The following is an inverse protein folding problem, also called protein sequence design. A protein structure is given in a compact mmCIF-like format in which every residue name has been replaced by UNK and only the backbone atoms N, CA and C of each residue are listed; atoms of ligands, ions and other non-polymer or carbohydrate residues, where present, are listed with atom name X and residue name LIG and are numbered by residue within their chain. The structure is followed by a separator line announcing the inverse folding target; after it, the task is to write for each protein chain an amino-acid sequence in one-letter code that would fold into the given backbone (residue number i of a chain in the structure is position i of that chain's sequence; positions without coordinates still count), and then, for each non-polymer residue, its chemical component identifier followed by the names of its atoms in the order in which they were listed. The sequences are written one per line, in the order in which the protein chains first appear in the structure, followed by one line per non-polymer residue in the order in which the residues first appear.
data_IF_056137876651
#
_entry.id   IF_056137876651
#
_cell.length_a   1.000
_cell.length_b   1.000
_cell.length_c   1.000
_cell.angle_alpha   90.00
_cell.angle_beta   90.00
_cell.angle_gamma   90.00
#
_symmetry.space_group_name_H-M   'P 1'
#
loop_
_entity.id
_entity.type
_entity.pdbx_description
1 polymer ?
#
# COMPACT_ATOMS: atom_id res chain seq x y z
N UNK A 1 -2.71 -0.46 59.05
CA UNK A 1 -2.03 -1.35 59.06
C UNK A 1 -2.50 -2.27 58.11
N UNK A 2 -1.46 -1.95 57.09
CA UNK A 2 -1.42 -2.85 55.71
C UNK A 2 -1.24 -3.91 56.00
N UNK A 3 -1.95 -5.08 55.48
CA UNK A 3 -1.73 -6.23 55.58
C UNK A 3 -0.29 -6.89 55.18
N UNK A 4 -0.29 -7.89 55.69
CA UNK A 4 1.08 -8.95 55.52
C UNK A 4 1.10 -8.86 53.80
N UNK A 5 0.32 -9.65 53.35
CA UNK A 5 0.24 -9.66 52.27
C UNK A 5 0.36 -8.67 51.40
N UNK A 6 0.30 -7.01 51.84
CA UNK A 6 0.42 -6.14 50.75
C UNK A 6 1.79 -6.19 50.99
N UNK A 7 3.01 -6.08 51.64
CA UNK A 7 4.40 -6.46 52.38
C UNK A 7 4.94 -7.35 51.21
N UNK A 8 4.59 -8.80 51.37
CA UNK A 8 4.83 -9.36 50.43
C UNK A 8 4.54 -9.06 48.72
N UNK A 9 3.46 -8.47 48.47
CA UNK A 9 3.26 -8.06 47.25
C UNK A 9 3.60 -7.27 46.87
N UNK A 10 4.33 -6.10 47.09
CA UNK A 10 4.59 -4.67 46.59
C UNK A 10 5.80 -5.08 45.54
N UNK A 11 6.71 -5.94 45.60
CA UNK A 11 8.07 -6.51 44.90
C UNK A 11 7.55 -6.66 43.60
N UNK A 12 5.95 -7.19 43.48
CA UNK A 12 5.60 -7.45 41.95
C UNK A 12 4.87 -5.98 41.11
N UNK A 13 5.05 -5.09 41.88
CA UNK A 13 4.27 -3.64 41.19
C UNK A 13 5.90 -3.42 40.07
N UNK A 14 7.10 -3.85 40.19
CA UNK A 14 8.06 -3.27 39.35
C UNK A 14 7.99 -4.36 37.95
N UNK A 15 7.92 -5.89 38.65
CA UNK A 15 7.91 -6.37 37.75
C UNK A 15 6.49 -6.36 36.50
N UNK A 16 5.54 -6.00 36.82
CA UNK A 16 4.42 -5.81 35.98
C UNK A 16 4.42 -4.38 34.63
N UNK A 17 5.27 -3.24 35.53
CA UNK A 17 5.00 -2.39 34.86
C UNK A 17 6.09 -2.37 33.70
N UNK A 18 7.12 -3.12 33.70
CA UNK A 18 8.04 -3.25 32.19
C UNK A 18 6.96 -4.02 31.40
N UNK A 19 6.33 -5.24 31.68
CA UNK A 19 5.40 -5.61 30.68
C UNK A 19 4.02 -4.85 30.53
N UNK A 20 3.68 -4.46 30.99
CA UNK A 20 2.90 -3.45 31.04
C UNK A 20 3.30 -2.13 29.73
N UNK A 21 4.25 -1.60 29.88
CA UNK A 21 5.11 -0.93 28.94
C UNK A 21 5.45 -1.86 28.20
N UNK A 22 5.88 -2.50 27.82
CA UNK A 22 6.06 -2.96 26.37
C UNK A 22 5.17 -3.64 25.89
N UNK A 23 3.96 -4.17 26.03
CA UNK A 23 2.42 -4.04 25.56
C UNK A 23 2.14 -3.24 25.04
N UNK A 24 1.89 -2.10 26.11
CA UNK A 24 1.14 -0.35 25.06
C UNK A 24 2.07 0.13 24.14
N UNK A 25 3.71 -0.01 24.38
CA UNK A 25 4.45 0.44 23.33
C UNK A 25 4.58 -0.67 21.96
N UNK A 26 4.20 -2.00 22.16
CA UNK A 26 3.92 -2.40 20.85
C UNK A 26 2.59 -2.20 20.19
N UNK A 27 1.54 -2.48 20.62
CA UNK A 27 0.61 -2.41 20.45
C UNK A 27 -0.39 -0.46 20.13
N UNK A 28 0.64 0.70 20.69
CA UNK A 28 0.51 1.66 20.30
C UNK A 28 1.17 2.30 19.24
N UNK A 29 2.32 2.13 19.49
CA UNK A 29 3.36 2.34 18.76
C UNK A 29 4.33 1.21 17.52
N UNK A 30 4.56 0.10 17.90
CA UNK A 30 5.72 -0.04 16.70
C UNK A 30 4.44 -0.72 15.79
N UNK A 31 3.67 -1.48 16.12
CA UNK A 31 2.43 -1.91 15.30
C UNK A 31 1.67 -1.16 14.39
N UNK A 32 1.50 0.13 14.67
CA UNK A 32 1.15 0.82 13.87
C UNK A 32 2.13 1.59 12.90
N UNK A 33 3.13 1.36 13.91
CA UNK A 33 4.47 2.52 12.74
C UNK A 33 4.62 1.34 11.67
N UNK A 34 4.80 0.17 12.08
CA UNK A 34 5.29 -0.83 10.99
C UNK A 34 4.20 -1.13 9.92
N UNK A 35 3.19 -0.77 9.87
CA UNK A 35 1.59 -0.76 9.03
C UNK A 35 1.86 0.32 7.82
N UNK A 36 1.94 1.33 8.66
CA UNK A 36 2.01 3.10 8.15
C UNK A 36 3.74 2.69 7.04
N UNK A 37 4.76 2.21 7.79
CA UNK A 37 5.26 2.41 6.81
C UNK A 37 5.63 1.13 5.67
N UNK A 38 5.02 0.48 5.49
CA UNK A 38 4.47 -0.70 4.61
C UNK A 38 3.40 0.09 4.01
N UNK A 39 2.81 0.41 3.88
CA UNK A 39 1.86 1.67 3.52
C UNK A 39 2.46 2.56 1.92
N UNK A 40 3.67 3.28 2.76
CA UNK A 40 4.09 4.43 2.21
C UNK A 40 5.70 3.84 1.58
N UNK A 41 5.57 2.41 1.67
CA UNK A 41 6.63 1.70 0.40
C UNK A 41 5.76 1.31 -0.38
N UNK A 42 4.53 0.78 -0.35
CA UNK A 42 3.66 0.53 -1.46
C UNK A 42 3.47 1.85 -2.43
N UNK A 43 3.32 3.14 -1.57
CA UNK A 43 3.21 3.90 -2.37
C UNK A 43 4.61 4.66 -3.20
N UNK A 44 5.51 4.11 -2.48
CA UNK A 44 6.71 4.73 -3.38
C UNK A 44 6.63 3.88 -4.40
N UNK A 45 6.54 2.45 -4.33
CA UNK A 45 7.42 1.53 -5.26
C UNK A 45 5.74 1.77 -6.61
N UNK A 46 4.40 2.62 -5.88
CA UNK A 46 3.38 2.47 -6.91
C UNK A 46 4.33 3.47 -8.05
N UNK A 47 4.64 4.96 -6.81
CA UNK A 47 5.13 6.38 -7.82
C UNK A 47 6.56 5.72 -8.95
N UNK A 48 7.25 5.02 -8.52
CA UNK A 48 8.44 4.97 -8.97
C UNK A 48 8.14 4.04 -9.97
N UNK A 49 7.47 3.19 -9.75
CA UNK A 49 6.48 2.24 -11.33
C UNK A 49 5.99 3.32 -12.42
N UNK A 50 4.96 4.01 -11.81
CA UNK A 50 4.50 5.29 -12.66
C UNK A 50 5.72 6.12 -13.55
N UNK A 51 6.69 6.50 -12.45
CA UNK A 51 7.96 7.15 -13.46
C UNK A 51 8.83 6.27 -13.90
N UNK A 52 8.70 5.12 -14.22
CA UNK A 52 8.90 4.49 -15.28
C UNK A 52 8.75 4.19 -16.56
N UNK A 53 7.63 4.15 -15.87
CA UNK A 53 6.10 4.20 -17.31
C UNK A 53 6.19 5.77 -18.41
N UNK A 54 6.33 6.83 -17.27
CA UNK A 54 6.65 8.22 -17.74
C UNK A 54 7.91 8.75 -18.90
N UNK A 55 8.86 7.53 -18.29
CA UNK A 55 10.41 7.36 -18.97
C UNK A 55 10.01 6.85 -20.48
N UNK A 56 9.34 5.90 -20.06
CA UNK A 56 9.23 5.38 -21.50
C UNK A 56 8.54 5.97 -22.76
N UNK A 57 7.58 6.78 -22.14
CA UNK A 57 6.92 7.92 -22.75
C UNK A 57 7.96 8.81 -23.33
N UNK A 58 8.64 9.67 -22.41
CA UNK A 58 9.78 10.53 -22.66
C UNK A 58 10.80 9.91 -23.98
N UNK A 59 11.31 8.98 -23.77
CA UNK A 59 11.81 7.99 -24.50
C UNK A 59 11.77 8.09 -26.05
N UNK A 60 10.10 7.72 -26.12
CA UNK A 60 9.53 7.55 -27.62
C UNK A 60 9.21 9.03 -28.23
N UNK A 61 8.95 9.98 -27.52
CA UNK A 61 8.93 11.53 -27.31
C UNK A 61 10.27 11.80 -27.68
N UNK A 62 11.62 11.51 -27.01
CA UNK A 62 12.82 12.18 -27.21
C UNK A 62 13.24 11.53 -29.26
N UNK A 63 13.01 10.14 -29.66
CA UNK A 63 12.42 9.58 -31.12
C UNK A 63 12.07 10.47 -31.33
N UNK A 64 11.16 11.13 -31.36
CA UNK A 64 9.72 12.01 -32.34
C UNK A 64 10.78 13.49 -32.33
N UNK A 65 11.20 14.07 -31.32
CA UNK A 65 12.30 15.38 -31.64
C UNK A 65 13.06 15.02 -32.25
N UNK A 66 14.04 14.50 -32.10
CA UNK A 66 14.97 13.63 -33.01
C UNK A 66 14.69 13.08 -34.41
N UNK A 67 13.49 13.13 -34.88
CA UNK A 67 13.06 12.96 -36.01
C UNK A 67 13.18 11.56 -36.68
N UNK A 68 13.17 10.88 -36.01
CA UNK A 68 13.38 9.25 -35.90
C UNK A 68 12.21 8.79 -36.57
N UNK A 69 11.49 9.15 -35.31
CA UNK A 69 9.94 8.30 -35.70
C UNK A 69 9.06 9.86 -35.79
N UNK A 70 7.91 9.35 -36.72
CA UNK A 70 6.60 10.72 -36.43
C UNK A 70 5.97 10.31 -34.91
N UNK A 71 4.98 11.73 -34.92
CA UNK A 71 4.74 11.79 -33.55
C UNK A 71 3.76 10.27 -33.20
N UNK A 72 2.71 10.36 -34.51
CA UNK A 72 1.53 9.04 -34.66
C UNK A 72 2.57 7.56 -34.14
N UNK A 73 3.38 7.55 -34.91
CA UNK A 73 4.50 6.00 -34.77
C UNK A 73 4.86 6.30 -33.47
N UNK A 74 5.40 7.12 -33.01
CA UNK A 74 6.12 7.06 -31.28
C UNK A 74 5.24 7.11 -30.63
N UNK A 75 4.07 7.58 -30.53
CA UNK A 75 2.68 7.65 -29.98
C UNK A 75 2.04 6.14 -29.93
N UNK A 76 2.53 5.66 -30.98
CA UNK A 76 1.53 4.32 -31.52
C UNK A 76 2.91 3.06 -30.48
N UNK A 77 3.76 3.24 -30.72
CA UNK A 77 5.15 2.17 -30.11
C UNK A 77 5.24 2.60 -28.45
N UNK A 78 4.69 3.46 -28.23
CA UNK A 78 4.51 3.83 -26.55
C UNK A 78 3.06 3.45 -26.03
N UNK A 79 2.92 3.36 -26.73
CA UNK A 79 0.94 2.91 -26.28
C UNK A 79 1.28 1.07 -26.26
N UNK A 80 1.93 0.34 -27.27
CA UNK A 80 1.95 -0.63 -27.60
C UNK A 80 2.65 -1.78 -26.63
N UNK A 81 4.15 -0.51 -26.26
CA UNK A 81 4.45 -0.92 -25.14
C UNK A 81 4.26 -0.98 -24.02
N UNK A 82 3.91 0.20 -22.71
CA UNK A 82 3.05 0.45 -21.99
C UNK A 82 1.93 -0.70 -21.84
N UNK A 83 0.85 -0.63 -22.69
CA UNK A 83 -0.09 -2.22 -22.66
C UNK A 83 0.24 -3.12 -22.21
N UNK A 84 1.58 -3.34 -22.84
CA UNK A 84 2.30 -4.85 -22.47
C UNK A 84 2.74 -5.43 -21.24
N UNK A 85 2.96 -4.02 -20.47
CA UNK A 85 4.15 -3.93 -19.35
C UNK A 85 3.20 -4.98 -18.26
N UNK A 86 3.94 -5.66 -17.09
CA UNK A 86 3.20 -6.54 -16.23
C UNK A 86 4.31 -6.28 -15.10
N UNK A 87 3.84 -6.13 -14.09
CA UNK A 87 4.62 -6.42 -12.74
C UNK A 87 3.68 -7.16 -11.57
N UNK A 88 3.92 -7.25 -10.33
CA UNK A 88 4.01 -7.79 -9.37
C UNK A 88 3.66 -9.23 -9.08
N UNK A 89 3.28 -9.69 -8.04
CA UNK A 89 3.44 -11.23 -8.18
C UNK A 89 2.48 -12.24 -8.53
N UNK A 90 1.91 -11.69 -9.38
CA UNK A 90 0.67 -12.91 -10.30
C UNK A 90 1.20 -12.21 -11.57
N UNK A 91 2.05 -11.04 -11.86
CA UNK A 91 2.61 -10.68 -13.63
C UNK A 91 1.30 -9.72 -13.42
N UNK A 92 0.67 -9.27 -12.99
CA UNK A 92 -1.37 -8.59 -13.36
C UNK A 92 -1.50 -7.38 -13.20
N UNK A 93 -0.25 -6.58 -12.62
CA UNK A 93 -0.62 -5.34 -12.41
C UNK A 93 0.05 -4.73 -13.43
N UNK A 94 -0.53 -3.34 -13.32
CA UNK A 94 -0.36 -2.85 -15.24
C UNK A 94 -0.55 -1.61 -15.20
N UNK A 95 0.03 -0.38 -16.56
CA UNK A 95 -0.22 0.60 -16.73
C UNK A 95 -1.57 1.18 -17.41
N UNK A 96 -1.87 2.33 -17.31
CA UNK A 96 -2.88 2.81 -18.25
C UNK A 96 -2.83 4.55 -19.05
N UNK A 97 -3.48 4.49 -19.36
CA UNK A 97 -2.98 6.43 -20.02
C UNK A 97 -4.47 6.68 -20.58
N UNK A 98 -5.04 7.89 -20.10
CA UNK A 98 -5.80 9.08 -20.61
C UNK A 98 -5.53 10.00 -20.58
N UNK A 99 -5.93 10.49 -21.85
CA UNK A 99 -5.58 12.14 -22.16
C UNK A 99 -6.42 13.24 -21.11
N UNK A 100 -6.02 14.29 -21.34
CA UNK A 100 -6.88 16.00 -20.52
C UNK A 100 -7.93 15.83 -20.83
N UNK A 101 -8.83 15.41 -22.17
CA UNK A 101 -10.27 14.89 -22.28
C UNK A 101 -10.59 13.89 -21.65
N UNK A 102 -10.70 13.85 -20.56
CA UNK A 102 -11.05 12.47 -19.47
C UNK A 102 -10.67 11.26 -20.71
N UNK A 103 -10.29 10.85 -21.67
CA UNK A 103 -10.43 9.54 -22.62
C UNK A 103 -9.25 8.58 -22.44
N UNK A 104 -9.88 7.73 -22.40
CA UNK A 104 -8.79 6.37 -22.32
C UNK A 104 -7.91 6.27 -23.17
N UNK A 105 -6.86 6.32 -23.32
CA UNK A 105 -6.28 6.32 -24.75
C UNK A 105 -5.35 4.29 -24.88
N UNK A 106 -5.14 4.35 -23.73
CA UNK A 106 -4.65 2.62 -23.08
C UNK A 106 -5.18 2.38 -22.25
N UNK A 107 -5.58 0.97 -21.98
CA UNK A 107 -6.00 0.48 -21.07
C UNK A 107 -5.63 -1.17 -20.99
N UNK A 108 -4.66 -2.46 -20.57
CA UNK A 108 -4.77 -3.40 -20.99
C UNK A 108 -5.89 -4.70 -21.05
N UNK A 109 -6.90 -4.32 -19.86
CA UNK A 109 -8.33 -5.14 -19.53
C UNK A 109 -9.47 -4.10 -20.06
N UNK A 110 -9.14 -3.34 -20.33
CA UNK A 110 -10.80 -2.54 -20.61
C UNK A 110 -10.22 -1.59 -22.14
N UNK A 111 -9.74 -2.93 -23.15
CA UNK A 111 -9.37 -2.06 -24.44
C UNK A 111 -10.49 -1.81 -24.91
N UNK A 112 -12.11 -1.82 -24.62
CA UNK A 112 -13.73 -1.27 -25.33
C UNK A 112 -13.81 0.03 -24.44
N UNK A 113 -12.63 0.66 -24.26
CA UNK A 113 -12.82 2.21 -23.74
C UNK A 113 -12.12 3.26 -24.03
N UNK A 114 -11.58 2.40 -24.84
CA UNK A 114 -10.42 3.58 -25.42
C UNK A 114 -10.89 4.17 -26.41
N UNK A 115 -10.84 6.02 -26.43
CA UNK A 115 -11.15 6.25 -27.33
C UNK A 115 -13.00 6.48 -27.62
N UNK A 116 -13.43 6.19 -26.14
CA UNK A 116 -14.42 6.06 -26.31
C UNK A 116 -14.77 7.36 -25.12
N UNK A 117 -15.93 8.47 -25.56
CA UNK A 117 -16.03 9.56 -24.73
C UNK A 117 -16.62 9.01 -23.21
N UNK A 118 -16.03 9.19 -21.98
CA UNK A 118 -16.46 8.95 -20.88
C UNK A 118 -17.48 9.58 -20.45
N UNK A 119 -17.54 10.69 -20.63
CA UNK A 119 -18.95 11.28 -19.68
C UNK A 119 -20.71 10.94 -20.73
N UNK A 120 -20.39 9.55 -21.57
CA UNK A 120 -21.68 8.75 -21.65
C UNK A 120 -21.78 7.44 -21.19
N UNK A 121 -20.20 7.36 -20.28
CA UNK A 121 -20.10 6.34 -19.48
C UNK A 121 -21.06 6.66 -18.46
N UNK A 122 -21.07 5.53 -17.11
CA UNK A 122 -21.59 5.65 -16.06
C UNK A 122 -20.80 6.69 -15.05
N UNK A 123 -21.33 7.35 -14.40
CA UNK A 123 -21.35 8.48 -14.20
C UNK A 123 -19.80 8.51 -12.83
N UNK A 124 -20.04 7.26 -12.27
CA UNK A 124 -18.72 6.96 -11.34
C UNK A 124 -17.38 7.00 -12.48
N UNK A 125 -17.37 6.03 -13.25
CA UNK A 125 -16.51 6.05 -14.27
C UNK A 125 -16.08 7.65 -15.03
N UNK A 126 -17.12 8.17 -15.35
CA UNK A 126 -17.08 9.84 -16.15
C UNK A 126 -15.77 10.57 -14.62
N UNK A 127 -16.43 10.22 -13.41
CA UNK A 127 -15.69 11.19 -12.17
C UNK A 127 -14.45 11.11 -12.02
N UNK A 128 -14.15 9.59 -12.22
CA UNK A 128 -13.12 9.16 -11.97
C UNK A 128 -11.75 9.95 -12.74
N UNK A 129 -11.98 9.94 -13.89
CA UNK A 129 -10.96 10.29 -15.22
C UNK A 129 -10.99 11.74 -15.03
N UNK A 130 -12.11 12.43 -14.31
CA UNK A 130 -11.65 14.43 -14.47
C UNK A 130 -11.10 14.27 -13.36
N UNK A 131 -11.05 13.16 -11.76
CA UNK A 131 -10.72 13.45 -10.82
C UNK A 131 -8.79 13.16 -10.90
N UNK A 132 -8.57 12.64 -11.89
CA UNK A 132 -7.15 12.23 -12.32
C UNK A 132 -6.51 13.58 -13.29
N UNK A 133 -7.23 14.13 -14.14
CA UNK A 133 -7.22 15.40 -14.59
C UNK A 133 -7.21 16.39 -14.40
N UNK A 134 -7.96 16.77 -13.32
CA UNK A 134 -7.83 17.72 -11.90
C UNK A 134 -6.58 17.72 -11.05
N UNK A 135 -6.15 16.00 -11.01
CA UNK A 135 -5.05 15.79 -9.94
C UNK A 135 -4.06 16.49 -10.67
N UNK A 136 -3.48 16.24 -11.90
CA UNK A 136 -2.58 15.75 -12.83
C UNK A 136 -2.17 17.62 -12.51
N UNK A 137 -3.35 18.62 -13.14
CA UNK A 137 -3.19 20.11 -13.27
C UNK A 137 -3.33 20.73 -12.42
N UNK A 138 -3.56 20.02 -11.12
CA UNK A 138 -3.62 21.16 -10.10
C UNK A 138 -2.04 21.08 -9.02
N UNK A 139 -1.58 19.20 -9.45
CA UNK A 139 0.20 18.98 -8.55
C UNK A 139 0.69 18.39 -9.26
N UNK A 140 0.71 17.84 -10.75
CA UNK A 140 1.23 17.17 -11.78
C UNK A 140 1.66 15.63 -11.56
N UNK A 141 0.83 15.47 -10.61
CA UNK A 141 0.40 13.71 -9.69
C UNK A 141 0.39 13.80 -8.83
N UNK A 142 -0.90 12.68 -8.47
CA UNK A 142 -0.83 12.19 -7.02
C UNK A 142 -1.54 10.80 -6.58
N UNK A 143 -1.89 10.70 -5.80
CA UNK A 143 -2.50 8.94 -5.19
C UNK A 143 -3.65 9.46 -5.74
N UNK A 144 -4.72 8.48 -6.02
CA UNK A 144 -6.16 8.48 -6.14
C UNK A 144 -6.86 7.19 -5.50
N UNK A 145 -7.43 6.79 -4.95
CA UNK A 145 -7.86 5.76 -4.43
C UNK A 145 -9.61 5.92 -4.87
N UNK A 146 -10.38 4.71 -5.89
CA UNK A 146 -11.16 4.46 -6.33
C UNK A 146 -11.47 2.49 -6.45
N UNK A 147 -12.52 2.84 -6.80
CA UNK A 147 -13.21 1.49 -7.79
C UNK A 147 -12.87 1.44 -8.92
N UNK A 148 -11.98 -0.32 -9.37
CA UNK A 148 -12.17 -0.57 -10.21
C UNK A 148 -12.50 -1.81 -10.83
N UNK A 149 -12.67 -2.24 -11.91
CA UNK A 149 -13.00 -3.61 -12.84
C UNK A 149 -11.83 -4.74 -11.89
N UNK A 150 -11.59 -5.72 -11.48
CA UNK A 150 -10.45 -6.60 -10.87
C UNK A 150 -9.46 -7.16 -11.83
N UNK A 151 -8.28 -6.49 -12.58
CA UNK A 151 -7.89 -7.01 -13.83
C UNK A 151 -8.80 -7.32 -15.09
N UNK A 152 -8.94 -8.65 -15.57
CA UNK A 152 -9.65 -9.40 -16.26
C UNK A 152 -10.95 -9.76 -16.29
N UNK A 153 -11.80 -9.38 -14.86
CA UNK A 153 -13.09 -9.83 -14.57
C UNK A 153 -13.59 -8.26 -14.33
N UNK A 154 -14.25 -8.21 -15.10
CA UNK A 154 -15.49 -6.96 -15.68
C UNK A 154 -16.22 -7.12 -14.39
N UNK A 155 -16.91 -8.63 -14.01
CA UNK A 155 -17.95 -8.43 -13.33
C UNK A 155 -17.49 -7.76 -11.45
N UNK A 156 -16.05 -8.03 -11.05
CA UNK A 156 -15.82 -7.94 -10.11
C UNK A 156 -15.29 -6.29 -10.12
N UNK A 157 -15.71 -5.72 -9.34
CA UNK A 157 -15.20 -4.24 -8.96
C UNK A 157 -14.73 -4.50 -7.39
N UNK A 158 -13.21 -3.68 -7.28
CA UNK A 158 -12.63 -3.42 -5.96
C UNK A 158 -11.58 -2.39 -6.03
N UNK A 159 -11.53 -2.04 -5.05
CA UNK A 159 -10.70 -0.94 -4.30
C UNK A 159 -9.47 -0.84 -4.51
N UNK A 160 -8.91 0.18 -5.46
CA UNK A 160 -7.41 0.44 -6.09
C UNK A 160 -6.99 1.72 -5.83
N UNK A 161 -5.87 1.75 -5.50
CA UNK A 161 -5.01 2.83 -5.11
C UNK A 161 -3.99 3.04 -6.45
N UNK A 162 -4.11 4.20 -6.71
CA UNK A 162 -3.46 4.60 -7.98
C UNK A 162 -2.72 5.60 -7.80
N UNK A 163 -1.38 5.80 -8.63
CA UNK A 163 -0.27 6.93 -8.50
C UNK A 163 -0.71 7.58 -10.26
N UNK A 164 -0.93 8.67 -10.17
CA UNK A 164 -0.78 9.13 -11.48
C UNK A 164 0.03 10.41 -11.88
N UNK A 165 0.35 10.81 -13.32
CA UNK A 165 1.65 11.93 -13.63
C UNK A 165 1.18 12.07 -14.64
N UNK A 166 1.16 13.25 -14.61
CA UNK A 166 1.49 14.43 -16.05
C UNK A 166 2.56 13.69 -17.46
N UNK A 167 2.21 14.06 -18.61
CA UNK A 167 3.24 13.99 -19.88
C UNK A 167 2.80 14.78 -20.56
N UNK A 168 3.03 15.93 -20.06
CA UNK A 168 2.68 17.30 -21.08
C UNK A 168 3.07 17.37 -23.08
N UNK A 169 4.09 16.75 -23.21
CA UNK A 169 4.07 16.67 -24.66
C UNK A 169 3.17 16.32 -25.72
N UNK A 170 2.28 15.16 -24.92
CA UNK A 170 1.48 14.17 -25.23
C UNK A 170 0.07 14.33 -24.66
N UNK A 171 -0.12 15.86 -23.57
CA UNK A 171 -1.24 15.61 -22.64
C UNK A 171 -1.89 14.52 -22.41
N UNK A 172 -1.01 13.48 -21.92
CA UNK A 172 -1.45 12.35 -21.72
C UNK A 172 -0.91 12.12 -19.99
N UNK A 173 -2.26 11.08 -19.09
CA UNK A 173 -1.74 11.06 -17.69
C UNK A 173 -1.76 9.41 -18.09
N UNK A 174 -0.31 9.16 -17.11
CA UNK A 174 0.01 7.88 -17.42
C UNK A 174 -0.27 7.35 -15.75
N UNK A 175 -0.61 6.48 -15.48
CA UNK A 175 -1.48 5.74 -14.65
C UNK A 175 -0.65 4.23 -13.85
N UNK A 176 -0.42 3.76 -12.99
CA UNK A 176 -0.79 2.68 -12.49
C UNK A 176 -0.39 2.57 -10.71
N UNK A 177 -1.37 1.28 -10.25
CA UNK A 177 -1.79 0.79 -8.89
C UNK A 177 -2.06 -0.19 -8.76
N UNK A 178 -2.04 -0.18 -7.02
CA UNK A 178 -2.59 -1.98 -6.49
C UNK A 178 -3.96 -2.04 -5.72
N UNK A 179 -4.51 -2.72 -6.18
CA UNK A 179 -5.80 -3.53 -5.36
C UNK A 179 -5.43 -3.57 -3.73
N UNK A 180 -6.42 -2.75 -3.14
CA UNK A 180 -5.93 -2.53 -1.63
C UNK A 180 -6.19 -3.93 -1.13
N UNK A 181 -7.44 -5.45 -1.24
CA UNK A 181 -7.76 -6.50 -1.14
C UNK A 181 -6.52 -7.59 -0.94
N UNK A 182 -5.64 -7.07 -2.37
CA UNK A 182 -4.18 -8.14 -2.63
C UNK A 182 -2.61 -7.68 -1.52
N UNK A 183 -3.21 -6.20 -0.76
CA UNK A 183 -2.35 -5.57 -0.06
C UNK A 183 -2.76 -5.74 1.14
N UNK A 184 -3.82 -5.54 1.47
CA UNK A 184 -4.28 -6.30 3.13
C UNK A 184 -4.20 -7.83 2.81
N UNK A 185 -4.28 -8.69 2.42
CA UNK A 185 -3.49 -10.00 2.26
C UNK A 185 -2.69 -10.41 2.49
N UNK A 186 -2.00 -9.75 2.23
CA UNK A 186 -0.12 -9.52 2.36
C UNK A 186 -0.11 -9.18 3.85
N UNK A 187 -0.87 -7.92 4.47
CA UNK A 187 -0.87 -7.74 5.58
C UNK A 187 -1.06 -8.62 6.48
N UNK A 188 -2.15 -9.27 5.84
CA UNK A 188 -2.80 -10.35 6.60
C UNK A 188 -1.58 -11.70 7.28
N UNK A 189 -0.83 -12.12 6.43
CA UNK A 189 0.17 -13.14 6.32
C UNK A 189 1.38 -12.47 7.41
N UNK A 190 1.15 -10.83 7.07
CA UNK A 190 1.87 -10.69 8.16
C UNK A 190 1.68 -10.16 9.81
N UNK A 191 0.47 -10.24 9.70
CA UNK A 191 -0.21 -10.66 11.50
C UNK A 191 0.55 -11.80 12.29
N UNK A 192 0.53 -12.74 11.57
CA UNK A 192 1.70 -13.63 12.32
C UNK A 192 2.91 -13.02 13.11
N UNK A 193 3.31 -11.60 12.86
CA UNK A 193 4.70 -10.78 13.67
C UNK A 193 3.42 -10.55 14.62
N UNK A 194 2.30 -9.96 14.98
CA UNK A 194 1.36 -9.55 16.07
C UNK A 194 1.43 -11.19 17.18
N UNK A 195 1.18 -11.63 16.17
CA UNK A 195 0.89 -13.20 16.78
C UNK A 195 2.28 -13.80 17.60
N UNK A 196 3.53 -13.40 16.79
CA UNK A 196 4.82 -14.03 17.84
C UNK A 196 4.98 -12.40 18.85
N UNK A 197 4.51 -11.38 18.69
CA UNK A 197 4.70 -10.98 19.65
C UNK A 197 3.97 -10.85 20.47
N UNK A 198 2.50 -11.27 20.20
CA UNK A 198 1.44 -11.85 21.86
C UNK A 198 2.80 -13.04 22.40
N UNK A 199 3.07 -13.60 21.52
CA UNK A 199 3.27 -15.13 22.69
C UNK A 199 4.71 -14.79 23.14
N UNK A 200 5.77 -14.25 22.91
CA UNK A 200 6.98 -13.53 23.18
C UNK A 200 6.33 -12.34 24.54
N UNK A 201 5.35 -11.72 24.39
CA UNK A 201 4.77 -10.97 25.88
C UNK A 201 4.41 -12.23 27.04
N UNK A 202 3.86 -12.98 26.63
CA UNK A 202 3.40 -14.13 27.24
C UNK A 202 4.51 -14.55 28.00
N UNK A 203 5.64 -15.47 27.07
CA UNK A 203 6.60 -15.79 27.63
C UNK A 203 7.38 -15.21 28.52
N UNK A 204 7.80 -14.11 28.70
CA UNK A 204 8.01 -12.80 29.61
C UNK A 204 7.26 -12.92 30.65
N UNK A 205 5.92 -13.04 30.58
CA UNK A 205 5.45 -13.03 31.71
C UNK A 205 5.35 -13.97 32.52
N UNK A 206 5.45 -15.51 31.92
CA UNK A 206 5.57 -16.74 32.82
C UNK A 206 6.67 -17.06 33.14
N UNK A 207 7.87 -16.26 32.63
CA UNK A 207 9.26 -16.46 33.48
C UNK A 207 9.33 -15.58 34.26
N UNK A 208 8.44 -14.37 34.35
CA UNK A 208 8.53 -13.44 35.63
C UNK A 208 7.64 -13.91 36.77
N UNK A 209 6.47 -15.04 36.55
CA UNK A 209 5.69 -15.79 37.07
C UNK A 209 6.73 -17.35 37.86
N UNK A 210 7.43 -17.48 36.72
CA UNK A 210 8.27 -18.86 37.72
C UNK A 210 9.47 -18.16 38.37
N UNK A 211 9.80 -17.21 38.45
CA UNK A 211 10.99 -16.42 39.17
C UNK A 211 9.84 -16.16 40.68
N UNK A 212 8.81 -15.68 40.43
CA UNK A 212 8.15 -15.45 41.65
C UNK A 212 7.75 -16.25 42.69
N UNK A 213 7.64 -17.28 41.56
CA UNK A 213 8.01 -18.90 42.80
C UNK A 213 8.72 -19.14 43.00
N UNK A 214 9.75 -19.08 42.32
CA UNK A 214 11.11 -19.96 42.77
C UNK A 214 11.47 -18.57 44.17
N UNK A 215 11.17 -17.56 44.41
CA UNK A 215 11.80 -16.90 45.20
C UNK A 215 11.01 -16.75 46.41
N UNK A 216 9.49 -16.49 46.26
CA UNK A 216 8.45 -17.06 47.56
C UNK A 216 8.98 -18.64 48.08
N UNK A 217 8.58 -19.11 47.80
CA UNK A 217 9.13 -20.96 48.02
C UNK A 217 10.75 -20.99 48.85
N UNK A 218 11.64 -20.16 48.00
CA UNK A 218 12.79 -20.32 49.22
C UNK A 218 12.81 -19.18 50.61
N UNK A 219 11.81 -18.25 50.32
CA UNK A 219 11.88 -17.56 51.89
C UNK A 219 10.83 -18.17 52.89
N UNK A 220 9.80 -19.36 52.03
CA UNK A 220 9.20 -19.84 53.06
C UNK A 220 9.73 -20.83 53.57
N UNK A 221 11.12 -21.50 52.61
CA UNK A 221 11.92 -22.36 53.48
C UNK A 221 13.11 -21.92 54.14
N UNK A 222 13.27 -20.43 54.35
CA UNK A 222 13.97 -20.32 55.27
C UNK A 222 14.02 -19.47 56.71
N UNK A 223 12.75 -19.38 56.65
CA UNK A 223 12.14 -18.44 57.79
C UNK A 223 11.24 -20.16 58.76
N UNK A 224 11.54 -20.40 59.68
CA UNK A 224 11.19 -21.95 60.72
C UNK A 224 10.29 -20.57 61.56
#
# INVERSE_FOLDING_TARGET
MMSENWKKQRWLVPLLIPILLFIVFNTWYSLPKLHNSMLQERQNQIQDHTRIGRSILSHFYSMEQEGILEREEAQLQAKQLIRSLRFGPHNKDYFWINNDEPTLVVHPFSPHLEGVDLSKEEWDKHQLFVSFVELVENEGGGFLEYKWQYYDHSNRVETKISYVTGFDPWNWIIGTGLYLDDMETKLEAQQNINFIFIITSAQLMLVGLVIYRLTTNRKNKNNP
#
